data_IF_391215344857
#
_entry.id   IF_391215344857
#
_cell.length_a   1.000
_cell.length_b   1.000
_cell.length_c   1.000
_cell.angle_alpha   90.00
_cell.angle_beta   90.00
_cell.angle_gamma   90.00
#
_symmetry.space_group_name_H-M   'P 1'
#
loop_
_entity.id
_entity.type
_entity.pdbx_description
1 polymer ?
#
# COMPACT_ATOMS: atom_id res chain seq x y z
N UNK A 1 35.42 -12.88 29.51
CA UNK A 1 36.67 -11.22 29.03
C UNK A 1 35.74 -11.47 26.99
N UNK A 2 34.53 -10.81 27.39
CA UNK A 2 34.29 -10.60 25.98
C UNK A 2 35.42 -9.67 25.11
N UNK A 3 35.61 -9.99 23.78
CA UNK A 3 36.71 -9.49 22.66
C UNK A 3 35.87 -8.50 22.45
N UNK A 4 35.31 -7.21 22.08
CA UNK A 4 34.58 -6.18 21.86
C UNK A 4 35.60 -5.75 20.77
N UNK A 5 36.28 -6.29 19.82
CA UNK A 5 36.87 -5.20 18.67
C UNK A 5 36.61 -6.07 17.41
N UNK A 6 35.79 -6.28 16.89
CA UNK A 6 35.01 -6.27 15.80
C UNK A 6 35.39 -4.37 14.91
N UNK A 7 36.38 -4.68 14.06
CA UNK A 7 36.60 -3.45 13.40
C UNK A 7 35.43 -2.60 12.53
N UNK A 8 35.17 -1.26 12.44
CA UNK A 8 33.96 -1.22 11.52
C UNK A 8 34.21 -0.98 9.93
N UNK A 9 35.55 -1.41 9.40
CA UNK A 9 35.72 -2.22 8.48
C UNK A 9 35.44 -3.58 7.85
N UNK A 10 35.26 -4.19 8.97
CA UNK A 10 35.00 -5.31 9.21
C UNK A 10 33.46 -5.91 8.86
N UNK A 11 32.91 -4.66 9.45
CA UNK A 11 31.58 -4.70 9.45
C UNK A 11 31.13 -4.30 8.46
N UNK A 12 31.36 -3.23 7.66
CA UNK A 12 31.36 -2.35 6.00
C UNK A 12 31.63 -3.23 5.01
N UNK A 13 32.70 -4.77 5.17
CA UNK A 13 32.53 -5.84 4.39
C UNK A 13 31.57 -6.64 4.11
N UNK A 14 30.63 -6.56 4.98
CA UNK A 14 29.73 -7.72 4.96
C UNK A 14 28.21 -6.99 4.82
N UNK A 15 28.60 -6.03 3.58
CA UNK A 15 27.96 -5.66 2.99
C UNK A 15 28.00 -5.84 1.57
N UNK A 16 28.31 -7.22 1.12
CA UNK A 16 28.62 -7.51 -0.22
C UNK A 16 27.43 -7.21 -1.04
N UNK A 17 27.19 -6.73 -2.21
CA UNK A 17 26.03 -6.41 -2.54
C UNK A 17 25.10 -7.54 -3.12
N UNK A 18 24.10 -7.22 -2.37
CA UNK A 18 22.51 -8.46 -2.43
C UNK A 18 22.83 -8.39 -3.90
N UNK A 19 23.38 -8.91 -4.52
CA UNK A 19 22.58 -9.42 -6.31
C UNK A 19 21.29 -9.60 -6.35
N UNK A 20 20.93 -8.32 -7.23
CA UNK A 20 19.30 -8.45 -7.88
C UNK A 20 19.27 -9.73 -8.32
N UNK A 21 18.01 -10.39 -7.54
CA UNK A 21 17.02 -11.16 -7.86
C UNK A 21 16.00 -10.90 -8.16
N UNK A 22 15.82 -11.11 -9.83
CA UNK A 22 14.58 -10.78 -10.41
C UNK A 22 13.46 -11.80 -10.49
N UNK A 23 12.42 -11.35 -9.94
CA UNK A 23 11.12 -12.12 -9.98
C UNK A 23 11.18 -13.25 -11.66
N UNK A 24 10.63 -14.32 -11.43
CA UNK A 24 10.42 -15.51 -12.34
C UNK A 24 9.20 -14.76 -13.08
N UNK A 25 9.28 -14.89 -14.65
CA UNK A 25 8.73 -14.63 -15.45
C UNK A 25 7.29 -15.11 -15.09
N UNK A 26 6.63 -16.09 -14.51
CA UNK A 26 5.34 -16.92 -13.92
C UNK A 26 4.69 -15.96 -12.55
N UNK A 27 5.81 -15.59 -12.15
CA UNK A 27 5.26 -14.84 -11.01
C UNK A 27 4.98 -12.91 -11.59
N UNK A 28 5.47 -12.56 -12.52
CA UNK A 28 5.24 -10.95 -13.39
C UNK A 28 4.08 -11.23 -13.83
N UNK A 29 3.69 -12.38 -14.41
CA UNK A 29 2.73 -12.65 -15.29
C UNK A 29 1.24 -12.62 -14.38
N UNK A 30 1.34 -13.12 -13.17
CA UNK A 30 -0.08 -13.14 -12.60
C UNK A 30 -0.14 -11.63 -11.46
N UNK A 31 0.86 -10.60 -11.63
CA UNK A 31 0.93 -9.36 -10.56
C UNK A 31 -0.38 -8.90 -10.56
N UNK A 32 -0.89 -8.25 -9.72
CA UNK A 32 -2.19 -7.63 -9.57
C UNK A 32 -2.08 -6.25 -10.15
N UNK A 33 -0.65 -5.57 -10.35
CA UNK A 33 -0.50 -4.65 -10.52
C UNK A 33 0.63 -5.11 -12.00
N UNK A 34 0.50 -5.04 -12.79
CA UNK A 34 1.26 -5.07 -14.53
C UNK A 34 1.28 -4.20 -14.87
N UNK A 35 0.08 -3.35 -14.67
CA UNK A 35 0.17 -1.85 -15.48
C UNK A 35 1.09 -1.23 -15.39
N UNK A 36 2.35 -0.69 -16.57
CA UNK A 36 3.30 0.36 -16.25
C UNK A 36 2.81 1.47 -16.22
N UNK A 37 1.82 1.98 -16.65
CA UNK A 37 0.88 3.35 -16.51
C UNK A 37 1.03 3.54 -14.71
N UNK A 38 0.89 2.79 -13.81
CA UNK A 38 0.65 2.74 -12.05
C UNK A 38 1.94 4.14 -11.78
N UNK A 39 3.13 3.60 -12.47
CA UNK A 39 4.54 4.60 -12.18
C UNK A 39 3.94 6.07 -12.52
N UNK A 40 3.33 6.53 -13.77
CA UNK A 40 2.89 7.53 -14.25
C UNK A 40 1.82 8.58 -13.66
N UNK A 41 0.83 7.32 -13.02
CA UNK A 41 -0.36 8.03 -12.34
C UNK A 41 -0.32 7.89 -10.98
N UNK A 42 1.19 7.47 -10.27
CA UNK A 42 1.48 7.47 -8.82
C UNK A 42 2.99 8.66 -8.84
N UNK A 43 2.70 9.24 -9.50
CA UNK A 43 4.08 11.00 -9.27
C UNK A 43 3.24 11.67 -8.69
N UNK A 44 4.43 12.07 -7.90
CA UNK A 44 3.93 13.36 -6.97
C UNK A 44 3.64 14.28 -7.53
N UNK A 45 3.11 14.67 -8.57
CA UNK A 45 2.40 15.76 -9.28
C UNK A 45 0.86 15.45 -9.40
N UNK A 46 0.78 14.03 -9.17
CA UNK A 46 -1.07 13.67 -8.68
C UNK A 46 -1.10 13.20 -7.40
N UNK A 47 0.00 13.41 -6.17
CA UNK A 47 -0.44 13.34 -5.10
C UNK A 47 -1.48 14.48 -4.67
N UNK A 48 -2.82 14.79 -3.77
CA UNK A 48 -2.75 13.23 -2.90
C UNK A 48 -4.05 12.52 -3.88
N UNK A 49 -4.61 12.66 -4.83
CA UNK A 49 -6.07 11.97 -5.30
C UNK A 49 -5.58 10.99 -6.14
N UNK A 50 -3.97 10.86 -6.62
CA UNK A 50 -3.37 9.27 -7.12
C UNK A 50 -4.38 8.07 -7.03
N UNK A 51 -4.85 8.25 -5.12
CA UNK A 51 -5.37 7.42 -3.78
C UNK A 51 -6.12 7.36 -4.22
N UNK A 52 -7.34 8.20 -5.00
CA UNK A 52 -8.50 7.98 -5.09
C UNK A 52 -8.89 6.70 -5.99
N UNK A 53 -8.34 6.35 -6.96
CA UNK A 53 -8.57 4.82 -7.27
C UNK A 53 -8.48 3.53 -6.73
N UNK A 54 -7.92 3.24 -5.24
CA UNK A 54 -7.75 3.10 -4.61
C UNK A 54 -8.94 2.91 -3.62
N UNK A 55 -9.06 3.85 -2.95
CA UNK A 55 -10.07 4.03 -2.09
C UNK A 55 -11.49 3.98 -2.86
N UNK A 56 -11.52 4.10 -3.71
CA UNK A 56 -12.68 3.47 -5.05
C UNK A 56 -13.03 1.98 -4.87
N UNK A 57 -12.44 2.01 -4.43
CA UNK A 57 -12.35 -0.27 -4.19
C UNK A 57 -12.96 -0.75 -2.80
N UNK A 58 -13.41 0.70 -2.51
CA UNK A 58 -14.31 0.26 -1.01
C UNK A 58 -15.37 0.76 -1.17
N UNK A 59 -16.34 0.20 -0.07
CA UNK A 59 -17.59 1.06 -0.70
C UNK A 59 -17.95 1.68 0.06
N UNK A 60 -18.86 2.93 0.03
CA UNK A 60 -18.76 4.47 0.85
C UNK A 60 -20.37 4.21 0.78
N UNK A 61 -20.79 4.90 2.14
CA UNK A 61 -21.95 5.49 2.21
C UNK A 61 -22.19 6.31 1.81
N UNK A 62 -21.32 7.53 2.34
CA UNK A 62 -20.96 8.41 1.86
C UNK A 62 -19.81 8.96 0.91
N UNK A 63 -19.45 9.52 -0.23
CA UNK A 63 -18.52 9.68 -0.80
C UNK A 63 -17.15 10.51 0.30
N UNK A 64 -16.13 10.77 0.09
CA UNK A 64 -15.27 11.89 0.61
C UNK A 64 -15.35 13.49 -0.39
N UNK A 65 -14.87 14.32 0.42
CA UNK A 65 -15.24 15.37 -0.10
C UNK A 65 -13.65 16.12 -0.38
N UNK A 66 -12.80 15.54 0.30
CA UNK A 66 -11.02 16.14 0.12
C UNK A 66 -10.33 14.96 0.43
N UNK A 67 -9.41 14.24 -0.38
CA UNK A 67 -8.36 13.15 -0.57
C UNK A 67 -7.85 13.28 1.27
N UNK A 68 -6.71 14.74 1.32
CA UNK A 68 -6.14 14.42 2.61
C UNK A 68 -6.41 15.84 3.05
N UNK A 69 -6.36 16.18 4.42
CA UNK A 69 -5.99 17.59 4.83
C UNK A 69 -4.77 17.19 5.81
N UNK A 70 -3.97 18.04 5.34
CA UNK A 70 -2.68 18.64 5.44
C UNK A 70 -2.33 19.55 6.59
N UNK A 71 -3.50 20.16 6.88
CA UNK A 71 -3.62 21.76 7.70
C UNK A 71 -3.26 22.05 8.78
N UNK A 72 -3.40 20.80 9.54
CA UNK A 72 -3.02 20.37 11.10
C UNK A 72 -2.26 19.67 11.03
N UNK A 73 -0.84 19.54 11.16
CA UNK A 73 0.64 18.28 11.13
C UNK A 73 0.24 18.31 13.11
N UNK A 74 0.08 17.17 13.60
CA UNK A 74 0.45 16.39 13.10
C UNK A 74 -0.48 15.38 12.71
N UNK A 75 -1.70 15.97 12.55
CA UNK A 75 -3.11 15.34 12.60
C UNK A 75 -3.71 15.31 11.13
N UNK A 76 -3.04 14.13 10.27
CA UNK A 76 -3.46 14.39 8.97
C UNK A 76 -4.85 13.68 8.97
N UNK A 77 -6.01 14.22 8.21
CA UNK A 77 -7.36 13.55 7.79
C UNK A 77 -7.42 13.24 6.69
N UNK A 78 -7.59 11.25 6.40
CA UNK A 78 -7.75 11.19 4.97
C UNK A 78 -9.02 11.15 4.90
N UNK A 79 -10.10 11.06 3.26
CA UNK A 79 -10.88 11.13 3.11
C UNK A 79 -12.21 11.90 3.43
N UNK A 80 -11.90 12.86 4.01
CA UNK A 80 -12.52 14.07 4.81
C UNK A 80 -13.88 14.22 4.11
N UNK A 81 -15.20 13.95 5.29
CA UNK A 81 -16.64 14.20 4.99
C UNK A 81 -17.05 13.08 4.84
N UNK A 82 -16.07 11.57 3.91
CA UNK A 82 -16.41 10.50 4.10
C UNK A 82 -17.24 9.48 4.85
N UNK A 83 -18.09 8.26 4.83
CA UNK A 83 -18.28 7.51 5.53
C UNK A 83 -18.36 6.33 4.95
N UNK A 84 -18.15 5.42 5.40
CA UNK A 84 -17.90 4.12 5.35
C UNK A 84 -18.29 3.01 6.24
N UNK A 85 -18.26 1.34 6.52
CA UNK A 85 -18.89 0.64 7.48
C UNK A 85 -17.75 -0.58 7.29
N UNK A 86 -16.95 -0.84 7.89
CA UNK A 86 -15.64 -1.52 7.97
C UNK A 86 -16.24 -3.38 7.64
N UNK A 87 -17.40 -3.52 8.67
CA UNK A 87 -18.08 -4.81 8.72
C UNK A 87 -18.98 -5.25 7.27
N UNK A 88 -19.41 -3.95 6.65
CA UNK A 88 -19.85 -4.06 5.24
C UNK A 88 -19.12 -4.20 4.23
N UNK A 89 -17.82 -3.48 4.07
CA UNK A 89 -16.70 -3.83 3.30
C UNK A 89 -16.16 -5.14 3.55
N UNK A 90 -16.05 -5.85 4.66
CA UNK A 90 -15.60 -7.14 4.83
C UNK A 90 -16.15 -8.19 5.06
N UNK A 91 -17.45 -8.45 5.39
CA UNK A 91 -18.24 -9.09 4.91
C UNK A 91 -19.52 -8.79 4.37
N UNK A 92 -20.46 -8.12 4.60
CA UNK A 92 -21.86 -7.65 3.87
C UNK A 92 -22.18 -7.80 2.48
N UNK A 93 -21.01 -7.26 1.92
CA UNK A 93 -20.61 -7.12 0.27
C UNK A 93 -20.69 -8.36 -0.05
N UNK A 94 -20.04 -9.17 0.47
CA UNK A 94 -19.39 -10.35 -0.26
C UNK A 94 -20.45 -11.77 0.17
N UNK A 95 -21.03 -11.64 1.47
CA UNK A 95 -21.52 -12.37 1.58
C UNK A 95 -23.03 -13.40 0.12
N UNK A 96 -23.66 -12.18 -0.30
CA UNK A 96 -24.20 -12.41 -1.58
C UNK A 96 -23.57 -13.38 -2.67
N UNK A 97 -21.54 -13.31 -3.00
CA UNK A 97 -20.93 -14.02 -3.32
C UNK A 97 -20.31 -15.19 -3.26
N UNK A 98 -20.12 -15.56 -2.29
CA UNK A 98 -19.33 -16.10 -1.21
C UNK A 98 -19.47 -16.52 0.52
N UNK A 99 -21.02 -16.92 0.41
CA UNK A 99 -21.74 -16.87 0.98
C UNK A 99 -21.04 -18.25 2.39
N UNK A 100 -20.38 -19.30 1.72
CA UNK A 100 -19.71 -20.73 1.98
C UNK A 100 -18.11 -20.61 2.25
N UNK A 101 -18.03 -19.69 2.02
CA UNK A 101 -16.45 -19.26 1.53
C UNK A 101 -15.39 -19.04 3.10
N UNK A 102 -15.12 -20.14 4.09
CA UNK A 102 -14.37 -19.72 4.64
C UNK A 102 -13.51 -19.28 4.27
N UNK A 103 -12.67 -18.66 5.49
CA UNK A 103 -11.41 -17.75 5.00
C UNK A 103 -10.21 -18.75 5.35
#
# INVERSE_FOLDING_TARGET
MANDNVKESEIAVHWQEEGLIHPKKEFIDQANMADPEVIERFKSENWPDCYEEYAELLDWDKRWSKTVDTSNPPFYNWWVGGKLNASYNCVDRHLKAHRNKAL
#
